data_IF_703107840429
#
_entry.id   IF_703107840429
#
_cell.length_a   1.000
_cell.length_b   1.000
_cell.length_c   1.000
_cell.angle_alpha   90.00
_cell.angle_beta   90.00
_cell.angle_gamma   90.00
#
_symmetry.space_group_name_H-M   'P 1'
#
loop_
_entity.id
_entity.type
_entity.pdbx_description
1 polymer ?
#
# COMPACT_ATOMS: atom_id res chain seq x y z
N UNK A 1 -1.83 -13.62 13.74
CA UNK A 1 -2.01 -12.33 13.29
C UNK A 1 -1.19 -11.15 14.49
N UNK A 2 -0.43 -10.02 14.31
CA UNK A 2 -0.29 -9.34 15.35
C UNK A 2 -0.44 -7.44 15.06
N UNK A 3 -0.65 -7.08 16.12
CA UNK A 3 -0.99 -5.33 15.93
C UNK A 3 -0.36 -4.80 16.95
N UNK A 4 0.22 -4.16 16.19
CA UNK A 4 1.53 -3.20 16.97
C UNK A 4 0.96 -1.71 17.36
N UNK A 5 0.69 -1.42 18.32
CA UNK A 5 -0.21 -0.41 18.47
C UNK A 5 1.46 0.88 19.30
N UNK A 6 2.27 0.41 19.66
CA UNK A 6 3.07 1.49 19.81
C UNK A 6 4.70 1.34 19.51
N UNK A 7 5.56 1.85 19.60
CA UNK A 7 6.70 1.94 19.43
C UNK A 7 8.01 0.64 19.78
N UNK A 8 7.69 1.04 20.94
CA UNK A 8 8.17 -0.35 21.91
C UNK A 8 7.45 -1.84 21.59
N UNK A 9 6.38 -2.10 21.46
CA UNK A 9 6.16 -3.40 20.78
C UNK A 9 6.26 -3.63 19.40
N UNK A 10 6.83 -2.44 18.20
CA UNK A 10 7.33 -2.65 17.24
C UNK A 10 8.56 -3.32 17.50
N UNK A 11 9.49 -2.93 18.45
CA UNK A 11 11.00 -3.24 18.93
C UNK A 11 10.88 -4.19 19.12
N UNK A 12 10.27 -4.99 20.75
CA UNK A 12 10.22 -5.90 20.41
C UNK A 12 9.56 -7.29 19.34
N UNK A 13 9.02 -6.64 18.80
CA UNK A 13 7.89 -8.16 17.72
C UNK A 13 9.60 -8.07 17.14
N UNK A 14 10.50 -7.20 16.09
CA UNK A 14 11.62 -7.51 15.40
C UNK A 14 12.95 -7.99 16.14
N UNK A 15 12.93 -8.29 17.34
CA UNK A 15 13.85 -7.99 17.79
C UNK A 15 14.22 -9.73 18.09
N UNK A 16 13.10 -10.45 17.34
CA UNK A 16 13.18 -11.77 17.72
C UNK A 16 12.35 -13.01 15.87
N UNK A 17 12.28 -11.64 14.67
CA UNK A 17 11.99 -12.27 13.60
C UNK A 17 13.11 -12.00 12.11
N UNK A 18 12.80 -12.43 11.63
CA UNK A 18 13.78 -12.58 10.75
C UNK A 18 13.27 -12.02 8.82
N UNK A 19 11.78 -11.77 9.34
CA UNK A 19 11.00 -10.87 8.33
C UNK A 19 12.42 -9.46 7.81
N UNK A 20 12.97 -9.62 7.30
CA UNK A 20 13.62 -8.47 6.91
C UNK A 20 13.37 -7.03 6.03
N UNK A 21 12.11 -7.38 4.60
CA UNK A 21 11.81 -6.75 4.42
C UNK A 21 10.69 -5.92 5.14
N UNK A 22 9.39 -6.66 5.88
CA UNK A 22 8.44 -5.97 6.77
C UNK A 22 9.57 -5.44 7.48
N UNK A 23 10.59 -5.66 8.46
CA UNK A 23 11.31 -5.17 9.45
C UNK A 23 11.53 -3.80 9.01
N UNK A 24 11.98 -3.61 7.74
CA UNK A 24 12.61 -2.65 7.29
C UNK A 24 11.77 -1.65 7.12
N UNK A 25 10.83 -2.52 6.58
CA UNK A 25 9.20 -1.01 6.17
C UNK A 25 8.55 -0.30 6.84
N UNK A 26 8.49 -1.38 8.35
CA UNK A 26 7.84 -0.71 9.49
C UNK A 26 8.93 0.50 9.62
N UNK A 27 10.09 -0.06 9.95
CA UNK A 27 11.13 1.36 10.59
C UNK A 27 10.69 2.53 9.44
N UNK A 28 11.14 2.49 8.31
CA UNK A 28 11.23 3.71 7.52
C UNK A 28 9.91 4.41 7.42
N UNK A 29 8.45 3.52 7.93
CA UNK A 29 6.87 3.80 7.85
C UNK A 29 7.24 4.76 9.35
N UNK A 30 7.99 4.22 10.28
CA UNK A 30 7.74 4.84 11.73
C UNK A 30 8.28 6.28 11.25
N UNK A 31 9.85 6.38 10.61
CA UNK A 31 10.26 7.32 10.42
C UNK A 31 9.86 8.46 9.57
N UNK A 32 8.64 8.08 8.68
CA UNK A 32 8.13 9.10 7.83
C UNK A 32 6.94 9.74 8.99
N UNK A 33 6.39 8.74 9.37
CA UNK A 33 5.10 9.05 10.36
C UNK A 33 4.89 9.66 11.37
N UNK A 34 6.20 9.73 12.02
CA UNK A 34 6.54 9.92 13.45
C UNK A 34 7.05 11.24 13.52
N UNK A 35 7.13 12.23 14.52
CA UNK A 35 7.74 13.44 14.49
C UNK A 35 8.01 13.76 16.18
N UNK A 36 8.41 15.51 16.24
CA UNK A 36 8.65 16.01 17.17
C UNK A 36 6.96 16.05 18.18
N UNK A 37 5.88 16.03 17.24
CA UNK A 37 4.78 17.05 17.65
C UNK A 37 4.11 15.42 17.86
N UNK A 38 4.28 14.01 16.89
CA UNK A 38 3.20 12.87 16.51
C UNK A 38 3.87 11.54 17.00
N UNK A 39 3.44 10.88 17.91
CA UNK A 39 3.40 9.62 18.07
C UNK A 39 3.24 8.82 17.15
N UNK A 40 3.38 7.50 17.21
CA UNK A 40 2.90 6.29 16.59
C UNK A 40 1.52 6.08 16.63
N UNK A 41 1.40 6.37 18.33
CA UNK A 41 -0.26 5.98 18.65
C UNK A 41 -1.53 6.85 18.25
N UNK A 42 -0.85 7.95 17.64
CA UNK A 42 -1.34 9.35 17.15
C UNK A 42 -1.41 9.22 15.85
N UNK A 43 -0.85 8.32 15.00
CA UNK A 43 -1.45 8.32 13.72
C UNK A 43 -1.24 6.62 12.79
N UNK A 44 -1.02 5.74 14.08
CA UNK A 44 -1.03 4.24 13.13
C UNK A 44 -0.53 3.23 13.48
N UNK A 45 -1.47 2.46 13.84
CA UNK A 45 -1.76 1.09 13.78
C UNK A 45 -0.72 0.06 12.95
N UNK A 46 0.08 -0.65 12.94
CA UNK A 46 0.58 -1.38 12.40
C UNK A 46 0.21 -2.67 12.57
N UNK A 47 -0.16 -3.47 11.42
CA UNK A 47 -0.98 -5.05 11.26
C UNK A 47 0.26 -5.78 10.84
N UNK A 48 0.62 -7.44 10.86
CA UNK A 48 1.56 -7.87 10.34
C UNK A 48 0.46 -9.14 10.24
N UNK A 49 -0.19 -10.00 9.06
CA UNK A 49 -0.37 -10.64 9.10
C UNK A 49 0.75 -12.22 8.71
N UNK A 50 0.37 -12.85 9.75
CA UNK A 50 0.88 -14.33 9.86
C UNK A 50 0.28 -15.16 8.99
N UNK A 51 0.82 -16.46 8.77
CA UNK A 51 0.02 -17.62 8.10
C UNK A 51 -1.25 -17.82 8.47
N UNK A 52 -2.01 -18.01 7.42
CA UNK A 52 -3.51 -18.45 8.19
C UNK A 52 -4.58 -17.18 8.18
N UNK A 53 -4.38 -15.70 8.65
CA UNK A 53 -4.98 -14.61 8.79
C UNK A 53 -5.14 -13.94 7.19
N UNK A 54 -6.73 -14.50 7.10
CA UNK A 54 -7.49 -14.19 5.69
C UNK A 54 -8.09 -12.62 6.15
N UNK A 55 -8.57 -12.19 5.13
CA UNK A 55 -10.03 -11.00 4.87
C UNK A 55 -10.46 -11.33 5.83
N UNK A 56 -11.41 -11.75 6.54
CA UNK A 56 -12.42 -11.91 7.63
C UNK A 56 -11.78 -11.61 8.92
N UNK A 57 -10.83 -12.52 9.20
CA UNK A 57 -10.02 -12.14 10.74
C UNK A 57 -9.69 -11.18 10.49
N UNK A 58 -8.83 -9.87 9.70
CA UNK A 58 -8.07 -8.66 9.44
C UNK A 58 -9.99 -7.68 9.78
N UNK A 59 -10.64 -7.81 9.16
CA UNK A 59 -11.89 -6.80 9.40
C UNK A 59 -12.64 -7.03 10.68
N UNK A 60 -13.06 -8.63 11.34
CA UNK A 60 -12.85 -8.91 12.49
C UNK A 60 -12.06 -7.68 13.78
N UNK A 61 -10.83 -8.28 13.25
CA UNK A 61 -9.58 -7.61 14.75
C UNK A 61 -9.64 -6.28 14.44
N UNK A 62 -9.76 -5.87 13.53
CA UNK A 62 -9.29 -4.20 12.84
C UNK A 62 -11.04 -3.90 13.45
N UNK A 63 -12.12 -4.35 13.20
CA UNK A 63 -13.59 -4.08 13.52
C UNK A 63 -13.74 -3.05 12.29
N UNK A 64 -13.09 -2.80 11.04
CA UNK A 64 -13.26 -2.50 10.14
C UNK A 64 -13.42 -3.26 8.70
N UNK A 65 -13.93 -2.59 7.91
CA UNK A 65 -14.46 -3.40 6.32
C UNK A 65 -12.69 -3.19 5.30
N UNK A 66 -12.52 -4.08 4.98
CA UNK A 66 -11.81 -4.07 3.46
C UNK A 66 -12.59 -3.23 2.57
N UNK A 67 -13.46 -4.18 2.31
CA UNK A 67 -14.64 -3.68 0.98
C UNK A 67 -16.07 -3.52 1.81
N UNK A 68 -16.90 -2.19 1.38
CA UNK A 68 -18.03 -1.73 1.72
C UNK A 68 -18.86 -2.61 0.85
N UNK A 69 -20.40 -2.10 1.45
CA UNK A 69 -21.49 -3.62 1.13
C UNK A 69 -21.55 -2.76 -0.72
N UNK A 70 -21.29 -1.57 -0.83
CA UNK A 70 -21.34 -1.35 -2.41
C UNK A 70 -19.98 -1.47 -3.43
N UNK A 71 -18.91 -2.42 -2.44
CA UNK A 71 -18.27 -2.83 -3.37
C UNK A 71 -16.62 -1.86 -3.48
N UNK A 72 -17.02 -0.44 -2.70
CA UNK A 72 -16.19 0.15 -2.59
C UNK A 72 -15.05 -0.18 -1.63
N UNK A 73 -13.35 0.11 -2.15
CA UNK A 73 -12.67 -0.61 -0.92
C UNK A 73 -12.30 0.63 -0.05
N UNK A 74 -12.02 0.37 1.16
CA UNK A 74 -11.44 1.06 2.07
C UNK A 74 -10.05 1.18 2.28
N UNK A 75 -9.47 0.44 1.81
CA UNK A 75 -7.98 1.13 1.70
C UNK A 75 -7.75 2.18 0.64
N UNK A 76 -6.82 2.93 0.64
CA UNK A 76 -6.10 3.91 -0.04
C UNK A 76 -5.14 3.33 -1.26
N UNK A 77 -4.23 2.51 -0.95
CA UNK A 77 -3.23 2.04 -1.52
C UNK A 77 -2.91 0.67 -0.80
N UNK A 78 -2.24 -0.30 -2.42
CA UNK A 78 -1.85 -1.40 -1.95
C UNK A 78 -0.48 -1.38 -2.68
N UNK A 79 0.25 -1.56 -1.79
CA UNK A 79 1.66 -1.31 -2.43
C UNK A 79 2.44 -3.00 -2.64
N UNK A 80 2.84 -2.88 -3.76
CA UNK A 80 3.72 -4.26 -4.09
C UNK A 80 5.26 -3.78 -3.35
N UNK A 81 5.77 -4.62 -2.47
CA UNK A 81 7.14 -4.71 -1.92
C UNK A 81 7.61 -6.41 -2.94
N UNK A 82 9.14 -6.37 -2.42
CA UNK A 82 9.53 -7.37 -3.31
C UNK A 82 9.09 -9.12 -2.73
N UNK A 83 8.78 -9.38 -1.24
CA UNK A 83 8.57 -10.08 -0.60
C UNK A 83 7.01 -9.65 0.24
N UNK A 84 6.77 -8.81 0.32
CA UNK A 84 4.85 -8.66 0.52
C UNK A 84 4.27 -7.67 0.23
N UNK A 85 3.26 -7.22 0.81
CA UNK A 85 2.63 -6.15 0.10
C UNK A 85 2.68 -5.21 1.85
N UNK A 86 2.03 -4.40 1.09
CA UNK A 86 1.43 -3.05 2.08
C UNK A 86 0.29 -2.30 1.93
N UNK A 87 -0.74 -2.56 2.41
CA UNK A 87 -1.89 -1.83 2.50
C UNK A 87 -2.02 -0.94 3.35
N UNK A 88 -2.65 0.36 2.58
CA UNK A 88 -2.94 1.56 3.30
C UNK A 88 -4.49 1.44 4.12
N UNK A 89 -4.71 2.06 5.01
CA UNK A 89 -6.19 2.74 5.18
C UNK A 89 -6.12 3.86 5.99
N UNK A 90 -6.65 5.15 5.53
CA UNK A 90 -6.77 6.12 6.36
C UNK A 90 -8.01 6.28 6.87
N UNK A 91 -8.08 6.13 8.34
CA UNK A 91 -9.47 5.80 9.56
C UNK A 91 -9.92 7.22 9.69
N UNK A 92 -9.47 8.39 9.54
CA UNK A 92 -9.87 9.58 9.96
C UNK A 92 -9.62 10.92 9.40
N UNK A 93 -9.90 12.20 9.03
CA UNK A 93 -9.32 13.36 8.29
C UNK A 93 -8.36 13.79 9.54
N UNK A 94 -7.40 13.12 10.51
CA UNK A 94 -6.29 13.65 11.10
C UNK A 94 -5.25 12.89 10.61
N UNK A 95 -6.01 11.84 9.18
CA UNK A 95 -4.38 10.97 8.62
C UNK A 95 -4.17 9.85 9.89
N UNK A 96 -5.10 9.71 10.91
CA UNK A 96 -4.99 7.99 11.42
C UNK A 96 -4.97 7.37 10.83
N UNK A 97 -4.62 6.45 10.80
CA UNK A 97 -4.99 4.84 9.60
C UNK A 97 -4.35 3.46 10.50
N UNK A 98 -3.98 2.65 9.48
CA UNK A 98 -3.52 1.59 9.96
C UNK A 98 -2.73 0.97 8.76
N UNK A 99 -1.57 0.52 8.89
CA UNK A 99 -0.87 -0.26 7.70
C UNK A 99 -0.91 -1.87 7.69
N UNK A 100 -0.93 -2.37 6.95
CA UNK A 100 -1.05 -3.93 7.04
C UNK A 100 -0.18 -4.52 5.72
N UNK A 101 0.94 -5.37 6.56
CA UNK A 101 2.17 -5.94 6.07
C UNK A 101 1.56 -7.69 5.78
N UNK A 102 0.99 -7.96 4.56
CA UNK A 102 0.94 -9.13 4.22
C UNK A 102 2.47 -9.71 2.98
N UNK A 103 3.05 -11.05 4.11
CA UNK A 103 4.04 -12.02 3.42
C UNK A 103 3.25 -12.20 1.88
N UNK A 104 4.01 -12.01 1.19
CA UNK A 104 3.91 -12.90 -0.18
C UNK A 104 3.95 -14.70 -0.49
N UNK A 105 4.58 -15.04 0.87
CA UNK A 105 4.96 -16.63 1.15
C UNK A 105 4.25 -17.04 2.00
N UNK A 106 3.39 -16.46 2.90
CA UNK A 106 2.63 -17.00 3.96
C UNK A 106 0.89 -16.10 3.74
N UNK A 107 0.74 -15.10 3.42
CA UNK A 107 -0.56 -14.66 3.39
C UNK A 107 -1.43 -15.68 2.85
N UNK A 108 -2.83 -15.40 3.56
CA UNK A 108 -3.59 -16.07 2.64
C UNK A 108 -4.45 -16.13 1.70
N UNK A 109 -4.93 -16.83 1.30
CA UNK A 109 -5.37 -17.04 -0.68
C UNK A 109 -5.99 -15.46 -1.12
N UNK A 110 -7.13 -15.20 0.07
CA UNK A 110 -7.75 -14.16 -0.44
C UNK A 110 -6.88 -12.68 -0.29
N UNK A 111 -6.36 -12.52 0.88
CA UNK A 111 -5.34 -11.37 0.91
C UNK A 111 -4.20 -11.46 -0.06
N UNK A 112 -3.71 -12.51 -0.81
CA UNK A 112 -2.81 -12.43 -1.88
C UNK A 112 -3.46 -12.51 -3.24
N UNK A 113 -4.96 -12.88 -3.39
CA UNK A 113 -6.15 -12.76 -4.79
C UNK A 113 -6.33 -10.94 -4.68
N UNK A 114 -6.61 -10.39 -3.56
CA UNK A 114 -7.05 -8.81 -3.34
C UNK A 114 -5.68 -8.38 -3.78
N UNK A 115 -4.43 -8.52 -3.14
CA UNK A 115 -3.22 -7.71 -3.20
C UNK A 115 -2.64 -8.17 -4.62
N UNK A 116 -2.62 -8.98 -5.59
CA UNK A 116 -2.80 -9.17 -7.01
C UNK A 116 -3.11 -8.42 -7.81
N UNK A 117 -4.90 -8.26 -7.28
CA UNK A 117 -5.50 -7.69 -8.31
C UNK A 117 -5.10 -6.27 -8.24
N UNK A 118 -5.35 -5.82 -7.05
CA UNK A 118 -5.04 -4.00 -6.83
C UNK A 118 -3.68 -3.28 -6.47
N UNK A 119 -2.58 -3.99 -6.47
CA UNK A 119 -1.05 -3.70 -6.02
C UNK A 119 -0.88 -2.62 -7.25
N UNK A 120 -0.36 -1.59 -6.55
CA UNK A 120 0.29 -0.69 -7.72
C UNK A 120 2.34 -1.38 -7.13
N UNK A 121 2.66 -1.51 -8.25
CA UNK A 121 3.79 -1.53 -8.45
C UNK A 121 4.37 -0.31 -8.88
N UNK A 122 5.41 0.33 -7.84
CA UNK A 122 6.32 1.62 -8.33
C UNK A 122 7.52 0.92 -9.52
N UNK A 123 7.30 2.12 -10.18
CA UNK A 123 7.90 1.93 -11.63
C UNK A 123 9.75 1.28 -10.96
N UNK A 124 10.40 0.71 -11.61
CA UNK A 124 11.82 0.33 -11.15
C UNK A 124 12.49 1.76 -11.34
N UNK A 125 13.38 2.47 -10.03
CA UNK A 125 13.68 3.67 -9.97
C UNK A 125 14.99 3.39 -11.38
N UNK A 126 14.64 4.26 -12.14
CA UNK A 126 15.13 4.87 -13.59
C UNK A 126 16.02 5.88 -13.03
N UNK A 127 17.47 5.50 -12.89
CA UNK A 127 18.47 6.34 -12.26
C UNK A 127 18.51 8.08 -12.86
N UNK A 128 18.55 8.80 -12.79
CA UNK A 128 18.51 10.21 -13.61
C UNK A 128 19.68 10.04 -14.33
N UNK A 129 19.35 9.41 -15.60
CA UNK A 129 20.18 9.64 -16.47
C UNK A 129 20.08 8.40 -17.45
N UNK A 130 19.08 7.38 -17.67
CA UNK A 130 18.90 6.76 -18.27
C UNK A 130 18.00 6.78 -19.80
N UNK A 131 17.08 8.43 -20.19
CA UNK A 131 16.40 8.82 -20.90
C UNK A 131 17.25 9.01 -22.17
N UNK A 132 18.15 8.17 -22.32
CA UNK A 132 18.69 7.96 -23.75
C UNK A 132 18.79 7.04 -24.73
N UNK A 133 17.58 6.13 -24.83
CA UNK A 133 17.48 5.08 -25.91
C UNK A 133 15.82 5.15 -26.43
N UNK A 134 15.55 5.61 -28.04
CA UNK A 134 14.42 5.35 -28.52
C UNK A 134 13.82 3.84 -28.42
N UNK A 135 12.56 3.43 -27.75
CA UNK A 135 12.07 2.77 -28.55
C UNK A 135 10.25 3.21 -29.18
N UNK A 136 10.73 3.55 -30.46
CA UNK A 136 9.54 3.73 -31.77
C UNK A 136 9.08 2.41 -31.57
N UNK A 137 7.64 2.85 -30.82
CA UNK A 137 6.43 1.46 -31.58
C UNK A 137 5.21 2.16 -31.68
N UNK A 138 5.15 2.73 -32.82
CA UNK A 138 3.44 3.22 -33.46
C UNK A 138 2.57 2.03 -33.18
N UNK A 139 1.64 2.26 -32.94
CA UNK A 139 0.27 1.91 -33.21
C UNK A 139 -0.51 2.54 -32.89
N UNK A 140 -1.44 3.82 -33.69
CA UNK A 140 -2.69 4.41 -33.09
C UNK A 140 -3.95 3.49 -33.57
N UNK A 141 -4.76 3.31 -32.49
CA UNK A 141 -6.20 3.40 -33.21
C UNK A 141 -7.09 3.40 -32.20
N UNK A 142 -8.26 5.05 -32.53
CA UNK A 142 -9.24 5.43 -31.94
C UNK A 142 -10.27 5.78 -30.59
N UNK A 143 -10.33 6.77 -30.72
CA UNK A 143 -11.83 7.32 -30.07
C UNK A 143 -11.13 8.27 -28.71
N UNK A 144 -11.14 9.52 -29.45
CA UNK A 144 -12.15 10.49 -29.91
C UNK A 144 -13.05 11.25 -29.04
N UNK A 145 -12.55 12.57 -28.96
CA UNK A 145 -13.14 13.88 -28.51
C UNK A 145 -12.81 15.54 -28.31
N UNK A 146 -13.24 16.29 -28.89
CA UNK A 146 -12.67 17.28 -29.08
C UNK A 146 -12.03 18.28 -29.91
N UNK A 147 -12.87 18.40 -31.31
CA UNK A 147 -11.59 19.26 -32.07
C UNK A 147 -12.35 20.87 -31.42
N UNK A 148 -11.56 21.66 -31.33
CA UNK A 148 -11.79 23.10 -31.05
C UNK A 148 -11.91 23.61 -32.67
N UNK A 149 -13.36 24.66 -32.94
CA UNK A 149 -13.45 25.26 -34.08
C UNK A 149 -12.60 26.50 -34.48
N UNK A 150 -11.86 26.41 -35.40
CA UNK A 150 -11.71 27.73 -35.77
C UNK A 150 -11.84 27.85 -37.26
N UNK A 151 -12.19 28.90 -37.65
CA UNK A 151 -12.63 29.50 -39.15
C UNK A 151 -12.17 31.09 -39.08
N UNK A 152 -10.56 30.81 -39.33
CA UNK A 152 -10.28 32.47 -40.02
C UNK A 152 -10.95 32.60 -41.13
N UNK A 153 -10.96 34.35 -41.61
CA UNK A 153 -11.37 34.75 -42.54
C UNK A 153 -11.32 34.35 -44.11
N UNK A 154 -12.25 35.19 -44.41
CA UNK A 154 -12.57 35.98 -45.76
C UNK A 154 -12.91 37.41 -45.59
#
# INVERSE_FOLDING_TARGET
MQILRTAEAVQHYFENKIDAEVGRLVVERMEELTDEDFSMEDLVVLVILESGDGIEQLQDQLNMRVITDLGSPLWEVIEEHSTCYELVFVLSSSGYGTLVFASKAEAAPDILALCQEHAYRSPPDVPPGAIDASVDNDTAHRGGFLLPVQKGNQ
#
